data_IF_782469503533
#
_entry.id   IF_782469503533
#
_cell.length_a   1.000
_cell.length_b   1.000
_cell.length_c   1.000
_cell.angle_alpha   90.00
_cell.angle_beta   90.00
_cell.angle_gamma   90.00
#
_symmetry.space_group_name_H-M   'P 1'
#
loop_
_entity.id
_entity.type
_entity.pdbx_description
1 polymer ?
2 non-polymer ?
3 non-polymer ?
4 non-polymer ?
5 non-polymer ?
6 non-polymer ?
7 non-polymer ?
8 water ?
#
# COMPACT_ATOMS: atom_id res chain seq x y z
N UNK A 1 -26.81 14.98 -8.26
CA UNK A 1 -25.77 15.58 -7.44
C UNK A 1 -24.46 14.80 -7.55
N UNK A 2 -24.31 13.77 -6.72
CA UNK A 2 -23.07 13.01 -6.70
C UNK A 2 -22.87 12.28 -8.02
N UNK A 3 -21.61 12.00 -8.32
CA UNK A 3 -21.30 11.19 -9.49
C UNK A 3 -21.90 9.79 -9.35
N UNK A 4 -22.01 9.12 -10.49
CA UNK A 4 -22.48 7.76 -10.54
C UNK A 4 -21.79 7.04 -11.68
N UNK A 5 -22.08 5.75 -11.78
CA UNK A 5 -21.44 4.91 -12.79
C UNK A 5 -21.60 5.49 -14.18
N UNK A 6 -22.75 6.10 -14.47
CA UNK A 6 -23.03 6.54 -15.83
C UNK A 6 -22.31 7.84 -16.19
N UNK A 7 -21.51 8.40 -15.28
CA UNK A 7 -20.64 9.50 -15.63
C UNK A 7 -19.26 9.03 -16.12
N UNK A 8 -19.06 7.73 -16.25
CA UNK A 8 -17.76 7.17 -16.62
C UNK A 8 -17.89 6.20 -17.78
N UNK A 9 -16.85 6.16 -18.61
CA UNK A 9 -16.63 5.09 -19.56
C UNK A 9 -15.71 4.05 -18.94
N UNK A 10 -16.04 2.78 -19.09
CA UNK A 10 -15.12 1.71 -18.69
C UNK A 10 -14.15 1.44 -19.84
N UNK A 11 -12.85 1.54 -19.55
CA UNK A 11 -11.84 1.40 -20.60
C UNK A 11 -11.14 0.06 -20.57
N UNK A 12 -10.85 -0.48 -19.38
CA UNK A 12 -10.08 -1.72 -19.29
C UNK A 12 -10.16 -2.24 -17.87
N UNK A 13 -10.10 -3.56 -17.73
CA UNK A 13 -9.90 -4.19 -16.43
C UNK A 13 -8.40 -4.25 -16.20
N UNK A 14 -7.95 -3.83 -15.02
CA UNK A 14 -6.51 -3.69 -14.78
C UNK A 14 -6.06 -4.46 -13.54
N UNK A 15 -6.99 -4.97 -12.74
CA UNK A 15 -6.60 -5.69 -11.55
C UNK A 15 -7.78 -6.30 -10.82
N UNK A 16 -7.47 -7.23 -9.92
CA UNK A 16 -8.45 -7.88 -9.07
C UNK A 16 -7.80 -8.26 -7.74
N UNK A 17 -8.56 -8.12 -6.65
CA UNK A 17 -8.14 -8.58 -5.34
C UNK A 17 -9.24 -9.41 -4.72
N UNK A 18 -9.18 -9.64 -3.39
CA UNK A 18 -10.20 -10.45 -2.74
C UNK A 18 -11.53 -9.70 -2.58
N UNK A 19 -11.49 -8.36 -2.52
CA UNK A 19 -12.72 -7.58 -2.44
C UNK A 19 -13.09 -6.89 -3.76
N UNK A 20 -12.11 -6.46 -4.54
CA UNK A 20 -12.35 -5.50 -5.60
C UNK A 20 -11.99 -6.05 -6.98
N UNK A 21 -12.74 -5.59 -7.98
CA UNK A 21 -12.35 -5.59 -9.37
C UNK A 21 -11.98 -4.16 -9.73
N UNK A 22 -10.82 -3.97 -10.36
CA UNK A 22 -10.28 -2.64 -10.59
C UNK A 22 -10.25 -2.37 -12.09
N UNK A 23 -10.79 -1.23 -12.50
CA UNK A 23 -10.84 -0.88 -13.90
C UNK A 23 -10.23 0.49 -14.13
N UNK A 24 -9.67 0.66 -15.32
CA UNK A 24 -9.35 1.99 -15.83
C UNK A 24 -10.64 2.60 -16.37
N UNK A 25 -10.96 3.82 -15.93
CA UNK A 25 -12.16 4.49 -16.39
C UNK A 25 -11.82 5.92 -16.78
N UNK A 26 -12.74 6.54 -17.51
CA UNK A 26 -12.56 7.92 -17.97
C UNK A 26 -13.83 8.70 -17.70
N UNK A 27 -13.68 9.89 -17.12
CA UNK A 27 -14.82 10.76 -16.89
C UNK A 27 -15.38 11.21 -18.22
N UNK A 28 -16.68 10.97 -18.43
CA UNK A 28 -17.29 11.33 -19.70
C UNK A 28 -17.12 12.82 -20.00
N UNK A 29 -16.92 13.13 -21.28
CA UNK A 29 -16.75 14.49 -21.79
C UNK A 29 -15.42 15.10 -21.38
N UNK A 30 -14.51 14.31 -20.81
CA UNK A 30 -13.19 14.79 -20.44
C UNK A 30 -12.13 13.79 -20.88
N UNK A 31 -10.87 14.20 -20.77
CA UNK A 31 -9.74 13.29 -20.92
C UNK A 31 -9.25 12.75 -19.59
N UNK A 32 -9.94 13.02 -18.49
CA UNK A 32 -9.46 12.64 -17.16
C UNK A 32 -9.73 11.17 -16.91
N UNK A 33 -8.69 10.44 -16.51
CA UNK A 33 -8.80 9.00 -16.30
C UNK A 33 -8.45 8.66 -14.86
N UNK A 34 -9.04 7.56 -14.39
CA UNK A 34 -8.94 7.15 -13.01
C UNK A 34 -8.90 5.62 -12.96
N UNK A 35 -8.43 5.10 -11.84
CA UNK A 35 -8.72 3.72 -11.47
C UNK A 35 -10.03 3.71 -10.70
N UNK A 36 -10.81 2.63 -10.89
CA UNK A 36 -12.09 2.48 -10.19
C UNK A 36 -12.11 1.12 -9.52
N UNK A 37 -12.16 1.11 -8.20
CA UNK A 37 -12.25 -0.12 -7.44
C UNK A 37 -13.73 -0.44 -7.22
N UNK A 38 -14.16 -1.61 -7.66
CA UNK A 38 -15.56 -2.03 -7.59
C UNK A 38 -15.66 -3.20 -6.61
N UNK A 39 -16.46 -3.01 -5.56
CA UNK A 39 -16.66 -3.99 -4.50
C UNK A 39 -18.15 -4.35 -4.46
N UNK A 40 -18.47 -5.62 -4.67
CA UNK A 40 -19.87 -6.02 -4.59
C UNK A 40 -20.33 -5.99 -3.14
N UNK A 41 -21.52 -5.41 -2.91
CA UNK A 41 -22.04 -5.31 -1.55
C UNK A 41 -22.23 -6.67 -0.89
N UNK A 42 -22.51 -7.72 -1.69
CA UNK A 42 -22.69 -9.04 -1.12
C UNK A 42 -21.44 -9.55 -0.41
N UNK A 43 -20.31 -8.89 -0.59
CA UNK A 43 -19.08 -9.23 0.10
C UNK A 43 -18.92 -8.49 1.43
N UNK A 44 -19.80 -7.54 1.73
CA UNK A 44 -19.71 -6.75 2.94
C UNK A 44 -20.80 -7.19 3.91
N UNK A 45 -20.47 -8.14 4.79
CA UNK A 45 -21.44 -8.71 5.71
C UNK A 45 -21.03 -8.62 7.17
N UNK A 46 -19.78 -8.96 7.49
CA UNK A 46 -19.33 -8.99 8.88
C UNK A 46 -18.89 -7.60 9.33
N UNK A 47 -18.53 -7.50 10.61
CA UNK A 47 -17.86 -6.31 11.10
C UNK A 47 -16.48 -6.16 10.46
N UNK A 48 -15.80 -7.28 10.19
CA UNK A 48 -14.49 -7.21 9.55
C UNK A 48 -14.62 -6.60 8.15
N UNK A 49 -15.68 -6.94 7.42
CA UNK A 49 -15.90 -6.38 6.09
C UNK A 49 -16.21 -4.89 6.19
N UNK A 50 -17.16 -4.54 7.05
CA UNK A 50 -17.58 -3.15 7.19
C UNK A 50 -16.41 -2.27 7.56
N UNK A 51 -15.61 -2.71 8.53
CA UNK A 51 -14.47 -1.92 8.96
C UNK A 51 -13.42 -1.82 7.86
N UNK A 52 -13.23 -2.89 7.08
CA UNK A 52 -12.30 -2.81 5.95
C UNK A 52 -12.70 -1.69 5.00
N UNK A 53 -13.97 -1.69 4.58
CA UNK A 53 -14.42 -0.71 3.61
C UNK A 53 -14.39 0.70 4.21
N UNK A 54 -14.89 0.85 5.43
CA UNK A 54 -14.86 2.16 6.08
C UNK A 54 -13.42 2.66 6.23
N UNK A 55 -12.52 1.80 6.68
CA UNK A 55 -11.13 2.20 6.83
C UNK A 55 -10.51 2.61 5.50
N UNK A 56 -10.72 1.80 4.46
CA UNK A 56 -10.18 2.14 3.16
C UNK A 56 -10.66 3.51 2.71
N UNK A 57 -11.96 3.78 2.88
CA UNK A 57 -12.47 5.10 2.48
C UNK A 57 -11.84 6.22 3.33
N UNK A 58 -11.76 6.03 4.64
CA UNK A 58 -11.25 7.10 5.49
C UNK A 58 -9.78 7.37 5.20
N UNK A 59 -8.99 6.33 4.92
CA UNK A 59 -7.57 6.53 4.64
C UNK A 59 -7.40 7.15 3.25
N UNK A 60 -8.20 6.71 2.28
CA UNK A 60 -8.20 7.36 0.97
C UNK A 60 -8.37 8.86 1.08
N UNK A 61 -9.28 9.30 1.96
CA UNK A 61 -9.49 10.73 2.16
C UNK A 61 -8.25 11.39 2.76
N UNK A 62 -7.65 10.76 3.77
CA UNK A 62 -6.41 11.28 4.35
C UNK A 62 -5.27 11.31 3.35
N UNK A 63 -5.27 10.39 2.38
CA UNK A 63 -4.15 10.22 1.47
C UNK A 63 -4.09 11.28 0.36
N UNK A 64 -5.21 11.89 0.02
CA UNK A 64 -5.21 12.84 -1.08
C UNK A 64 -4.19 13.95 -0.82
N UNK A 65 -3.47 14.33 -1.87
CA UNK A 65 -2.45 15.36 -1.83
C UNK A 65 -1.06 14.79 -1.57
N UNK A 66 -0.90 13.86 -0.64
CA UNK A 66 0.45 13.37 -0.35
C UNK A 66 1.02 12.69 -1.59
N UNK A 67 2.28 12.95 -1.94
CA UNK A 67 2.80 12.47 -3.23
C UNK A 67 2.94 10.96 -3.31
N UNK A 68 3.10 10.26 -2.19
CA UNK A 68 3.40 8.84 -2.21
C UNK A 68 2.23 7.97 -1.77
N UNK A 69 1.01 8.53 -1.79
CA UNK A 69 -0.21 7.80 -1.50
C UNK A 69 -1.21 8.03 -2.63
N UNK A 70 -2.22 7.17 -2.68
CA UNK A 70 -3.18 7.16 -3.79
C UNK A 70 -4.37 8.06 -3.43
N UNK A 71 -4.60 9.10 -4.23
CA UNK A 71 -5.67 10.04 -3.94
C UNK A 71 -7.05 9.50 -4.28
N UNK A 72 -8.06 10.06 -3.62
CA UNK A 72 -9.45 9.69 -3.81
C UNK A 72 -10.18 10.79 -4.57
N UNK A 73 -10.84 10.40 -5.66
CA UNK A 73 -11.67 11.32 -6.43
C UNK A 73 -13.11 11.33 -5.91
N UNK A 74 -13.74 10.16 -5.83
CA UNK A 74 -15.12 10.09 -5.39
C UNK A 74 -15.45 8.65 -4.98
N UNK A 75 -16.54 8.53 -4.22
CA UNK A 75 -17.16 7.25 -3.89
C UNK A 75 -18.63 7.33 -4.28
N UNK A 76 -19.16 6.24 -4.81
CA UNK A 76 -20.59 6.18 -5.07
C UNK A 76 -21.00 4.71 -5.08
N UNK A 77 -22.29 4.47 -5.31
CA UNK A 77 -22.80 3.11 -5.21
C UNK A 77 -23.93 2.92 -6.20
N UNK A 78 -24.10 1.68 -6.62
CA UNK A 78 -25.29 1.17 -7.28
C UNK A 78 -26.01 0.22 -6.32
N UNK A 79 -27.09 -0.38 -6.78
CA UNK A 79 -27.83 -1.27 -5.89
C UNK A 79 -26.93 -2.41 -5.38
N UNK A 80 -26.06 -2.93 -6.24
CA UNK A 80 -25.26 -4.10 -5.89
C UNK A 80 -23.80 -3.81 -5.60
N UNK A 81 -23.29 -2.60 -5.84
CA UNK A 81 -21.86 -2.38 -5.82
C UNK A 81 -21.46 -1.07 -5.15
N UNK A 82 -20.26 -1.09 -4.55
CA UNK A 82 -19.57 0.11 -4.08
C UNK A 82 -18.45 0.45 -5.05
N UNK A 83 -18.21 1.75 -5.24
CA UNK A 83 -17.21 2.23 -6.19
C UNK A 83 -16.28 3.25 -5.53
N UNK A 84 -14.97 3.05 -5.67
CA UNK A 84 -13.96 4.04 -5.32
C UNK A 84 -13.28 4.48 -6.61
N UNK A 85 -13.41 5.76 -6.94
CA UNK A 85 -12.70 6.33 -8.10
C UNK A 85 -11.45 6.99 -7.56
N UNK A 86 -10.28 6.54 -8.01
CA UNK A 86 -9.01 6.90 -7.38
C UNK A 86 -7.97 7.20 -8.44
N UNK A 87 -6.84 7.72 -7.98
CA UNK A 87 -5.74 8.05 -8.86
C UNK A 87 -5.30 6.83 -9.65
N UNK A 88 -5.13 6.99 -10.95
CA UNK A 88 -4.65 5.91 -11.81
C UNK A 88 -3.12 5.82 -11.74
N UNK A 89 -2.60 4.68 -11.29
CA UNK A 89 -1.17 4.49 -11.04
C UNK A 89 -0.71 3.32 -11.91
N UNK A 90 0.14 3.60 -12.92
CA UNK A 90 0.31 2.62 -13.99
C UNK A 90 1.77 2.27 -14.26
N UNK A 91 2.67 2.50 -13.31
CA UNK A 91 4.06 2.10 -13.49
C UNK A 91 4.37 0.68 -13.09
N UNK A 92 3.35 -0.09 -12.71
CA UNK A 92 3.55 -1.43 -12.18
C UNK A 92 3.58 -1.42 -10.67
N UNK A 93 4.31 -2.36 -10.09
CA UNK A 93 4.48 -2.42 -8.64
C UNK A 93 5.82 -3.09 -8.38
N UNK A 94 6.26 -3.03 -7.12
CA UNK A 94 7.60 -3.51 -6.80
C UNK A 94 7.73 -5.02 -6.98
N UNK A 95 6.67 -5.78 -6.77
CA UNK A 95 6.75 -7.22 -7.02
C UNK A 95 6.98 -7.50 -8.50
N UNK A 96 6.14 -6.94 -9.36
CA UNK A 96 6.39 -6.89 -10.80
C UNK A 96 7.84 -6.55 -11.10
N UNK A 97 8.32 -5.45 -10.50
CA UNK A 97 9.67 -4.97 -10.78
C UNK A 97 10.74 -5.96 -10.30
N UNK A 98 10.56 -6.55 -9.12
CA UNK A 98 11.54 -7.53 -8.63
C UNK A 98 11.52 -8.79 -9.48
N UNK A 99 10.35 -9.21 -9.96
CA UNK A 99 10.32 -10.38 -10.83
C UNK A 99 11.19 -10.18 -12.07
N UNK A 100 11.28 -8.93 -12.54
CA UNK A 100 12.10 -8.64 -13.73
C UNK A 100 13.55 -8.37 -13.37
N UNK A 101 13.80 -7.63 -12.29
CA UNK A 101 15.15 -7.21 -11.93
C UNK A 101 15.88 -8.22 -11.06
N UNK A 102 15.15 -9.03 -10.29
CA UNK A 102 15.73 -10.08 -9.46
C UNK A 102 16.43 -9.51 -8.22
N UNK A 103 17.27 -8.51 -8.40
CA UNK A 103 18.00 -7.91 -7.28
C UNK A 103 18.29 -6.45 -7.59
N UNK A 104 18.10 -5.56 -6.57
CA UNK A 104 18.34 -4.15 -6.84
C UNK A 104 19.66 -3.70 -6.23
N UNK A 105 20.39 -2.85 -6.94
CA UNK A 105 21.56 -2.20 -6.34
C UNK A 105 21.12 -1.43 -5.09
N UNK A 106 22.06 -1.28 -4.15
CA UNK A 106 21.71 -0.62 -2.90
C UNK A 106 21.18 0.79 -3.13
N UNK A 107 21.70 1.49 -4.14
CA UNK A 107 21.23 2.84 -4.43
C UNK A 107 19.76 2.85 -4.84
N UNK A 108 19.33 1.85 -5.60
CA UNK A 108 17.92 1.77 -5.97
C UNK A 108 17.06 1.48 -4.76
N UNK A 109 17.45 0.49 -3.95
CA UNK A 109 16.68 0.16 -2.76
C UNK A 109 16.60 1.35 -1.82
N UNK A 110 17.69 2.11 -1.72
CA UNK A 110 17.68 3.33 -0.92
C UNK A 110 16.58 4.28 -1.38
N UNK A 111 16.52 4.54 -2.68
CA UNK A 111 15.51 5.46 -3.21
C UNK A 111 14.10 4.99 -2.84
N UNK A 112 13.77 3.74 -3.15
CA UNK A 112 12.41 3.25 -2.88
C UNK A 112 12.10 3.27 -1.39
N UNK A 113 13.05 2.81 -0.56
CA UNK A 113 12.77 2.76 0.87
C UNK A 113 12.67 4.16 1.48
N UNK A 114 13.38 5.13 0.91
CA UNK A 114 13.25 6.50 1.39
C UNK A 114 11.84 7.05 1.12
N UNK A 115 11.34 6.86 -0.10
CA UNK A 115 9.98 7.32 -0.41
C UNK A 115 8.94 6.55 0.41
N UNK A 116 9.12 5.24 0.57
CA UNK A 116 8.18 4.49 1.41
C UNK A 116 8.22 5.02 2.83
N UNK A 117 9.41 5.33 3.35
CA UNK A 117 9.54 5.87 4.70
C UNK A 117 8.79 7.18 4.84
N UNK A 118 8.89 8.06 3.84
CA UNK A 118 8.15 9.32 3.91
C UNK A 118 6.65 9.07 3.92
N UNK A 119 6.18 8.12 3.10
CA UNK A 119 4.76 7.78 3.09
C UNK A 119 4.32 7.23 4.44
N UNK A 120 5.05 6.25 4.96
CA UNK A 120 4.74 5.70 6.28
C UNK A 120 4.70 6.79 7.35
N UNK A 121 5.67 7.69 7.32
CA UNK A 121 5.74 8.70 8.37
C UNK A 121 4.54 9.64 8.31
N UNK A 122 4.09 9.99 7.10
CA UNK A 122 2.89 10.81 6.99
C UNK A 122 1.68 10.09 7.57
N UNK A 123 1.49 8.82 7.21
CA UNK A 123 0.41 8.03 7.80
C UNK A 123 0.52 7.98 9.32
N UNK A 124 1.72 7.73 9.84
CA UNK A 124 1.88 7.69 11.30
C UNK A 124 1.55 9.02 11.95
N UNK A 125 2.01 10.13 11.35
CA UNK A 125 1.69 11.44 11.93
C UNK A 125 0.19 11.68 11.97
N UNK A 126 -0.58 11.02 11.11
CA UNK A 126 -2.03 11.16 11.08
C UNK A 126 -2.73 10.09 11.92
N UNK A 127 -2.00 9.33 12.73
CA UNK A 127 -2.60 8.33 13.58
C UNK A 127 -2.92 7.01 12.91
N UNK A 128 -2.25 6.67 11.81
CA UNK A 128 -2.60 5.50 11.00
C UNK A 128 -1.44 4.53 11.01
N UNK A 129 -1.68 3.30 11.44
CA UNK A 129 -0.79 2.18 11.14
C UNK A 129 -1.19 1.58 9.81
N UNK A 130 -0.21 1.41 8.92
CA UNK A 130 -0.48 0.90 7.58
C UNK A 130 -0.79 -0.60 7.60
N UNK A 131 0.11 -1.39 8.16
CA UNK A 131 -0.06 -2.81 8.46
C UNK A 131 -0.10 -3.71 7.23
N UNK A 132 -0.01 -3.17 6.01
CA UNK A 132 -0.11 -3.99 4.81
C UNK A 132 1.07 -3.79 3.87
N UNK A 133 2.21 -3.34 4.37
CA UNK A 133 3.34 -3.12 3.47
C UNK A 133 3.89 -4.44 2.96
N UNK A 134 4.00 -4.54 1.64
CA UNK A 134 4.59 -5.69 0.95
C UNK A 134 4.91 -5.24 -0.47
N UNK A 135 5.75 -6.01 -1.15
CA UNK A 135 6.20 -5.63 -2.49
C UNK A 135 5.03 -5.28 -3.42
N UNK A 136 3.97 -6.10 -3.43
CA UNK A 136 2.94 -5.80 -4.41
C UNK A 136 1.96 -4.74 -3.95
N UNK A 137 2.12 -4.19 -2.74
CA UNK A 137 1.36 -3.03 -2.31
C UNK A 137 2.14 -1.73 -2.45
N UNK A 138 3.32 -1.77 -3.05
CA UNK A 138 4.07 -0.57 -3.40
C UNK A 138 3.97 -0.45 -4.91
N UNK A 139 3.10 0.43 -5.37
CA UNK A 139 2.97 0.69 -6.79
C UNK A 139 4.06 1.65 -7.23
N UNK A 140 4.34 1.63 -8.53
CA UNK A 140 5.16 2.65 -9.17
C UNK A 140 4.27 3.49 -10.07
N UNK A 141 4.44 4.80 -9.99
CA UNK A 141 3.74 5.66 -10.94
C UNK A 141 4.50 5.68 -12.26
N UNK A 142 3.96 6.39 -13.24
CA UNK A 142 4.53 6.30 -14.58
C UNK A 142 5.96 6.81 -14.62
N UNK A 143 6.33 7.71 -13.70
CA UNK A 143 7.68 8.24 -13.66
C UNK A 143 8.62 7.42 -12.79
N UNK A 144 8.11 6.47 -12.03
CA UNK A 144 8.95 5.62 -11.21
C UNK A 144 9.00 5.96 -9.73
N UNK A 145 8.20 6.91 -9.27
CA UNK A 145 8.03 7.15 -7.84
C UNK A 145 7.06 6.13 -7.25
N UNK A 146 7.16 5.90 -5.94
CA UNK A 146 6.34 4.89 -5.28
C UNK A 146 4.99 5.50 -4.87
N UNK A 147 4.00 4.63 -4.76
CA UNK A 147 2.75 4.98 -4.08
C UNK A 147 2.31 3.75 -3.29
N UNK A 148 2.07 3.95 -2.00
CA UNK A 148 1.50 2.88 -1.18
C UNK A 148 0.02 2.74 -1.48
N UNK A 149 -0.47 1.51 -1.48
CA UNK A 149 -1.85 1.23 -1.85
C UNK A 149 -2.43 0.18 -0.91
N UNK A 150 -3.74 -0.06 -1.05
CA UNK A 150 -4.41 -1.11 -0.30
C UNK A 150 -4.54 -0.73 1.17
N UNK A 151 -5.51 0.14 1.50
CA UNK A 151 -5.59 0.75 2.82
C UNK A 151 -6.59 0.08 3.76
N UNK A 152 -7.27 -0.99 3.33
CA UNK A 152 -8.33 -1.54 4.15
C UNK A 152 -7.85 -2.12 5.47
N UNK A 153 -6.58 -2.48 5.56
CA UNK A 153 -6.06 -3.14 6.76
C UNK A 153 -5.53 -2.14 7.78
N UNK A 154 -5.54 -0.85 7.45
CA UNK A 154 -4.96 0.14 8.36
C UNK A 154 -5.70 0.16 9.69
N UNK A 155 -4.97 0.57 10.73
CA UNK A 155 -5.57 1.03 11.98
C UNK A 155 -5.53 2.55 11.96
N UNK A 156 -6.68 3.18 12.18
CA UNK A 156 -6.69 4.63 12.25
C UNK A 156 -7.13 5.09 13.63
N UNK A 157 -6.89 6.37 13.91
CA UNK A 157 -7.27 6.95 15.18
C UNK A 157 -6.30 6.78 16.32
N UNK A 158 -5.05 6.43 16.03
CA UNK A 158 -4.04 6.24 17.08
C UNK A 158 -3.46 7.58 17.49
N UNK A 159 -3.76 8.03 18.70
CA UNK A 159 -3.05 9.17 19.23
C UNK A 159 -1.60 8.79 19.52
N UNK A 160 -0.68 9.74 19.47
CA UNK A 160 0.73 9.42 19.75
C UNK A 160 0.86 8.60 21.03
N UNK A 161 1.53 7.45 20.92
CA UNK A 161 1.68 6.54 22.03
C UNK A 161 0.59 5.50 22.17
N UNK A 162 -0.48 5.59 21.39
CA UNK A 162 -1.51 4.56 21.43
C UNK A 162 -0.99 3.27 20.80
N UNK A 163 -1.60 2.16 21.21
CA UNK A 163 -1.32 0.85 20.65
C UNK A 163 -2.62 0.17 20.27
N UNK A 164 -2.51 -0.91 19.50
CA UNK A 164 -3.66 -1.70 19.08
C UNK A 164 -3.23 -3.17 19.14
N UNK A 165 -4.20 -4.07 18.94
CA UNK A 165 -3.97 -5.48 19.23
C UNK A 165 -4.28 -6.48 18.10
N UNK A 167 -4.50 -9.10 15.32
CA UNK A 167 -3.62 -9.97 14.54
C UNK A 167 -3.99 -9.91 13.07
N UNK A 168 -3.12 -9.32 12.26
CA UNK A 168 -3.37 -9.16 10.84
C UNK A 168 -2.06 -8.88 10.11
N UNK A 169 -2.12 -8.94 8.79
CA UNK A 169 -0.99 -8.65 7.93
C UNK A 169 -0.75 -9.76 6.95
N UNK A 170 0.29 -9.59 6.14
CA UNK A 170 0.70 -10.68 5.28
C UNK A 170 1.77 -11.51 5.97
N UNK A 171 1.61 -12.83 6.08
CA UNK A 171 2.48 -13.62 6.96
C UNK A 171 3.96 -13.33 6.80
N UNK A 172 4.47 -13.24 5.57
CA UNK A 172 5.90 -13.02 5.38
C UNK A 172 6.38 -11.71 5.99
N UNK A 173 5.49 -10.76 6.25
CA UNK A 173 5.85 -9.44 6.72
C UNK A 173 5.39 -9.15 8.15
N UNK A 174 4.73 -10.09 8.83
CA UNK A 174 4.14 -9.81 10.13
C UNK A 174 5.23 -9.72 11.19
N UNK A 175 5.18 -8.67 12.00
CA UNK A 175 6.24 -8.36 12.94
C UNK A 175 6.24 -9.34 14.12
N UNK A 176 7.41 -9.59 14.72
CA UNK A 176 7.46 -10.48 15.89
C UNK A 176 6.48 -10.08 16.99
N UNK A 177 6.32 -8.79 17.26
CA UNK A 177 5.47 -8.41 18.37
C UNK A 177 4.01 -8.76 18.10
N UNK A 178 3.58 -8.76 16.83
CA UNK A 178 2.25 -9.26 16.53
C UNK A 178 2.18 -10.76 16.80
N UNK A 179 3.20 -11.49 16.37
CA UNK A 179 3.23 -12.93 16.59
C UNK A 179 3.25 -13.26 18.08
N UNK A 180 3.84 -12.39 18.90
CA UNK A 180 3.85 -12.62 20.33
C UNK A 180 2.56 -12.19 21.02
N UNK A 181 1.61 -11.63 20.29
CA UNK A 181 0.36 -11.20 20.90
C UNK A 181 0.45 -9.95 21.73
N UNK A 182 1.48 -9.13 21.53
CA UNK A 182 1.60 -7.88 22.26
C UNK A 182 0.78 -6.80 21.57
N UNK A 183 0.28 -5.84 22.34
CA UNK A 183 -0.21 -4.61 21.76
C UNK A 183 0.95 -3.91 21.04
N UNK A 184 0.65 -3.26 19.93
CA UNK A 184 1.71 -2.70 19.11
C UNK A 184 1.26 -1.37 18.51
N UNK A 185 2.25 -0.63 18.00
CA UNK A 185 2.02 0.64 17.33
C UNK A 185 2.68 0.66 15.96
N UNK A 186 3.24 1.81 15.61
CA UNK A 186 3.82 1.99 14.28
C UNK A 186 5.01 1.08 14.03
N UNK A 187 5.57 0.48 15.07
CA UNK A 187 6.76 -0.37 14.91
C UNK A 187 6.56 -1.46 13.87
N UNK A 188 5.32 -1.94 13.69
CA UNK A 188 5.11 -3.06 12.78
C UNK A 188 5.35 -2.63 11.34
N UNK A 189 5.11 -1.36 11.02
CA UNK A 189 5.38 -0.87 9.66
C UNK A 189 6.88 -0.83 9.40
N UNK A 190 7.67 -0.49 10.41
CA UNK A 190 9.12 -0.40 10.18
C UNK A 190 9.73 -1.79 10.07
N UNK A 191 9.20 -2.77 10.78
CA UNK A 191 9.60 -4.16 10.57
C UNK A 191 9.34 -4.59 9.14
N UNK A 192 8.12 -4.33 8.65
CA UNK A 192 7.77 -4.74 7.29
C UNK A 192 8.69 -4.07 6.27
N UNK A 193 9.03 -2.81 6.50
CA UNK A 193 9.96 -2.14 5.58
C UNK A 193 11.32 -2.82 5.61
N UNK A 194 11.79 -3.20 6.80
CA UNK A 194 13.00 -4.01 6.88
C UNK A 194 12.92 -5.25 6.00
N UNK A 195 11.81 -5.99 6.08
CA UNK A 195 11.65 -7.20 5.28
C UNK A 195 11.68 -6.84 3.80
N UNK A 196 10.95 -5.79 3.43
CA UNK A 196 10.89 -5.39 2.03
C UNK A 196 12.26 -4.97 1.52
N UNK A 197 13.01 -4.22 2.34
CA UNK A 197 14.35 -3.81 1.94
C UNK A 197 15.26 -5.02 1.78
N UNK A 198 15.15 -6.00 2.68
CA UNK A 198 15.91 -7.23 2.50
C UNK A 198 15.58 -7.86 1.16
N UNK A 199 14.29 -7.96 0.85
CA UNK A 199 13.89 -8.57 -0.41
C UNK A 199 14.48 -7.83 -1.61
N UNK A 200 14.48 -6.48 -1.55
CA UNK A 200 14.99 -5.72 -2.68
C UNK A 200 16.47 -5.95 -2.88
N UNK A 201 17.24 -5.98 -1.80
CA UNK A 201 18.68 -6.02 -1.94
C UNK A 201 19.24 -7.43 -2.02
N UNK A 202 18.54 -8.42 -1.48
CA UNK A 202 19.01 -9.79 -1.50
C UNK A 202 18.36 -10.64 -2.59
N UNK A 203 17.18 -10.24 -3.08
CA UNK A 203 16.47 -11.05 -4.05
C UNK A 203 15.67 -12.20 -3.48
N UNK A 204 15.54 -12.27 -2.16
CA UNK A 204 14.80 -13.34 -1.50
C UNK A 204 14.28 -12.79 -0.18
N UNK A 205 13.27 -13.45 0.36
CA UNK A 205 12.82 -13.09 1.69
C UNK A 205 13.87 -13.48 2.73
N UNK A 206 13.96 -12.76 3.85
CA UNK A 206 14.88 -13.17 4.91
C UNK A 206 14.43 -14.41 5.66
N UNK A 207 13.27 -14.97 5.33
CA UNK A 207 12.77 -16.15 6.05
C UNK A 207 12.63 -17.38 5.18
N UNK A 220 4.43 -24.10 5.79
CA UNK A 220 3.22 -23.67 6.47
C UNK A 220 3.47 -22.38 7.25
N UNK A 221 2.41 -21.60 7.47
CA UNK A 221 2.54 -20.36 8.24
C UNK A 221 3.12 -20.63 9.63
N UNK A 222 2.67 -21.71 10.27
CA UNK A 222 3.16 -22.03 11.60
C UNK A 222 4.67 -22.05 11.64
N UNK A 223 5.29 -22.72 10.67
CA UNK A 223 6.75 -22.77 10.64
C UNK A 223 7.34 -21.41 10.32
N UNK A 224 6.73 -20.67 9.40
CA UNK A 224 7.22 -19.34 9.08
C UNK A 224 7.20 -18.43 10.31
N UNK A 225 6.12 -18.47 11.08
CA UNK A 225 6.05 -17.64 12.28
C UNK A 225 7.16 -18.02 13.26
N UNK A 226 7.43 -19.32 13.40
CA UNK A 226 8.52 -19.74 14.28
C UNK A 226 9.86 -19.19 13.81
N UNK A 227 10.07 -19.17 12.49
CA UNK A 227 11.32 -18.64 11.95
C UNK A 227 11.43 -17.15 12.22
N UNK A 228 10.35 -16.41 12.01
CA UNK A 228 10.35 -14.98 12.31
C UNK A 228 10.69 -14.75 13.78
N UNK A 229 10.16 -15.58 14.68
CA UNK A 229 10.29 -15.31 16.10
C UNK A 229 11.62 -15.75 16.67
N UNK A 230 12.22 -16.82 16.15
CA UNK A 230 13.40 -17.42 16.77
C UNK A 230 14.66 -17.33 15.92
N UNK A 231 14.56 -17.54 14.61
CA UNK A 231 15.76 -17.65 13.79
C UNK A 231 16.50 -16.33 13.68
N UNK A 232 17.82 -16.40 13.67
CA UNK A 232 18.66 -15.23 13.46
C UNK A 232 18.71 -14.89 11.97
N UNK A 233 18.55 -13.61 11.65
CA UNK A 233 18.58 -13.17 10.26
C UNK A 233 20.03 -12.98 9.83
N UNK A 234 20.40 -13.60 8.71
CA UNK A 234 21.75 -13.49 8.17
C UNK A 234 21.76 -12.52 6.99
N UNK A 235 22.73 -11.60 7.00
CA UNK A 235 22.87 -10.62 5.93
C UNK A 235 23.79 -11.18 4.85
N UNK A 236 23.41 -11.14 3.58
CA UNK A 236 24.30 -11.62 2.51
C UNK A 236 25.67 -10.96 2.57
N UNK A 237 26.70 -11.77 2.33
CA UNK A 237 28.08 -11.32 2.42
C UNK A 237 28.35 -10.12 1.51
N UNK A 238 27.66 -10.02 0.38
CA UNK A 238 27.99 -9.00 -0.61
C UNK A 238 27.42 -7.62 -0.30
N UNK A 239 26.60 -7.48 0.73
CA UNK A 239 26.02 -6.17 1.04
C UNK A 239 26.98 -5.32 1.87
N UNK A 240 26.85 -4.00 1.73
CA UNK A 240 27.76 -3.10 2.41
C UNK A 240 27.48 -3.09 3.92
N UNK A 241 28.39 -2.46 4.67
CA UNK A 241 28.16 -2.31 6.10
C UNK A 241 26.91 -1.49 6.37
N UNK A 242 26.67 -0.45 5.56
CA UNK A 242 25.50 0.40 5.77
C UNK A 242 24.20 -0.35 5.53
N UNK A 243 24.19 -1.22 4.51
CA UNK A 243 23.01 -2.03 4.26
C UNK A 243 22.80 -3.05 5.38
N UNK A 244 23.87 -3.74 5.78
CA UNK A 244 23.79 -4.66 6.90
C UNK A 244 23.20 -3.97 8.12
N UNK A 245 23.69 -2.76 8.42
CA UNK A 245 23.21 -2.06 9.60
C UNK A 245 21.74 -1.68 9.47
N UNK A 246 21.34 -1.13 8.31
CA UNK A 246 19.95 -0.67 8.19
C UNK A 246 18.99 -1.86 8.25
N UNK A 247 19.37 -2.99 7.67
CA UNK A 247 18.50 -4.17 7.70
C UNK A 247 18.40 -4.75 9.11
N UNK A 248 19.54 -4.93 9.78
CA UNK A 248 19.49 -5.50 11.12
C UNK A 248 18.78 -4.56 12.08
N UNK A 249 18.88 -3.24 11.85
CA UNK A 249 18.23 -2.29 12.74
C UNK A 249 16.71 -2.32 12.57
N UNK A 250 16.23 -2.38 11.32
CA UNK A 250 14.80 -2.49 11.07
C UNK A 250 14.27 -3.86 11.47
N UNK A 251 15.10 -4.90 11.40
CA UNK A 251 14.68 -6.26 11.69
C UNK A 251 15.06 -6.68 13.11
N UNK A 252 15.24 -5.72 14.01
CA UNK A 252 15.38 -6.00 15.42
C UNK A 252 14.05 -6.55 15.95
N UNK A 253 14.09 -7.76 16.54
CA UNK A 253 12.84 -8.37 16.98
C UNK A 253 12.19 -7.66 18.17
N UNK A 254 12.90 -6.75 18.82
CA UNK A 254 12.34 -5.98 19.92
C UNK A 254 11.90 -4.61 19.41
N UNK A 255 10.59 -4.34 19.32
CA UNK A 255 10.17 -3.05 18.77
C UNK A 255 10.71 -1.85 19.52
N UNK A 256 11.07 -2.01 20.80
CA UNK A 256 11.63 -0.89 21.56
C UNK A 256 13.02 -0.50 21.07
N UNK A 257 13.76 -1.43 20.48
CA UNK A 257 15.10 -1.15 20.00
C UNK A 257 15.17 -0.98 18.48
N UNK A 258 14.04 -1.14 17.78
CA UNK A 258 14.04 -1.14 16.33
C UNK A 258 14.20 0.27 15.77
N UNK A 259 14.93 0.36 14.65
CA UNK A 259 15.07 1.62 13.93
C UNK A 259 13.71 2.20 13.56
N UNK A 260 13.55 3.50 13.76
CA UNK A 260 12.29 4.18 13.50
C UNK A 260 11.30 4.11 14.65
N UNK A 261 11.61 3.37 15.71
CA UNK A 261 10.66 3.13 16.78
C UNK A 261 11.05 3.77 18.09
N UNK A 262 12.24 4.35 18.20
CA UNK A 262 12.61 5.01 19.43
C UNK A 262 11.67 6.20 19.67
N UNK A 263 11.08 6.32 20.85
CA UNK A 263 10.19 7.45 21.12
C UNK A 263 10.87 8.78 20.80
N UNK A 264 10.13 9.67 20.15
CA UNK A 264 10.51 11.06 19.94
C UNK A 264 11.50 11.23 18.77
N UNK A 265 12.42 10.29 18.59
CA UNK A 265 13.47 10.44 17.59
C UNK A 265 13.36 9.47 16.43
N UNK A 266 12.39 8.54 16.47
CA UNK A 266 12.27 7.48 15.49
C UNK A 266 12.52 7.85 14.03
N UNK A 267 11.75 8.82 13.51
CA UNK A 267 11.92 9.15 12.11
C UNK A 267 13.25 9.86 11.85
N UNK A 268 13.68 10.72 12.78
CA UNK A 268 15.00 11.34 12.63
C UNK A 268 16.11 10.30 12.65
N UNK A 269 15.92 9.19 13.40
CA UNK A 269 16.92 8.13 13.43
C UNK A 269 17.04 7.46 12.06
N UNK A 270 15.91 7.28 11.36
CA UNK A 270 15.95 6.75 10.00
C UNK A 270 16.67 7.71 9.07
N UNK A 271 16.26 8.99 9.11
CA UNK A 271 16.85 9.97 8.21
C UNK A 271 18.35 10.11 8.42
N UNK A 272 18.81 9.93 9.65
CA UNK A 272 20.21 10.05 9.99
C UNK A 272 21.01 8.77 9.87
N UNK A 273 20.38 7.67 9.50
CA UNK A 273 21.12 6.40 9.39
C UNK A 273 22.09 6.48 8.20
N UNK A 274 23.31 5.96 8.34
CA UNK A 274 24.29 6.05 7.23
C UNK A 274 23.79 5.51 5.91
N UNK A 275 22.90 4.51 5.93
CA UNK A 275 22.35 3.99 4.68
C UNK A 275 21.65 5.09 3.89
N UNK A 276 21.07 6.08 4.55
CA UNK A 276 20.31 7.13 3.91
C UNK A 276 21.09 8.44 3.82
N UNK A 277 22.42 8.40 3.98
CA UNK A 277 23.21 9.62 4.01
C UNK A 277 23.07 10.44 2.74
N UNK A 278 23.03 9.77 1.59
CA UNK A 278 22.95 10.46 0.31
C UNK A 278 21.52 10.82 -0.08
N UNK A 279 20.66 11.10 0.89
CA UNK A 279 19.25 11.39 0.63
C UNK A 279 18.97 12.80 1.11
N UNK A 280 18.53 13.66 0.19
CA UNK A 280 17.96 14.96 0.54
C UNK A 280 16.47 14.75 0.76
N UNK A 281 16.07 14.62 2.02
CA UNK A 281 14.70 14.21 2.31
C UNK A 281 13.68 15.24 1.86
N UNK A 282 14.03 16.53 1.91
CA UNK A 282 13.11 17.56 1.45
C UNK A 282 12.88 17.47 -0.05
N UNK A 283 13.96 17.31 -0.82
CA UNK A 283 13.80 17.12 -2.26
C UNK A 283 13.09 15.81 -2.56
N UNK A 284 13.39 14.75 -1.79
CA UNK A 284 12.72 13.48 -1.99
C UNK A 284 11.20 13.64 -1.86
N UNK A 285 10.76 14.35 -0.83
CA UNK A 285 9.31 14.45 -0.61
C UNK A 285 8.64 15.34 -1.63
N UNK A 286 9.38 16.22 -2.29
CA UNK A 286 8.82 17.04 -3.36
C UNK A 286 9.00 16.41 -4.73
N UNK A 287 9.38 15.13 -4.79
CA UNK A 287 9.57 14.40 -6.04
C UNK A 287 10.61 15.07 -6.93
N UNK A 288 11.59 15.73 -6.33
CA UNK A 288 12.70 16.33 -7.06
C UNK A 288 13.92 15.42 -7.16
N UNK A 289 13.81 14.17 -6.71
CA UNK A 289 14.90 13.21 -6.81
C UNK A 289 14.60 12.25 -7.95
N UNK A 290 15.54 12.12 -8.89
CA UNK A 290 15.31 11.33 -10.09
C UNK A 290 15.15 9.86 -9.70
N UNK A 291 14.06 9.21 -10.07
CA UNK A 291 13.94 7.78 -9.79
C UNK A 291 15.03 7.00 -10.51
N UNK A 292 15.47 5.89 -9.94
CA UNK A 292 16.55 5.12 -10.58
C UNK A 292 16.08 4.29 -11.76
N UNK A 293 14.77 4.21 -12.00
CA UNK A 293 14.24 3.33 -13.03
C UNK A 293 12.97 3.98 -13.59
N UNK A 294 12.85 3.98 -14.92
CA UNK A 294 11.70 4.60 -15.56
C UNK A 294 10.80 3.51 -16.12
N UNK A 295 9.59 3.34 -15.59
CA UNK A 295 8.72 2.26 -16.09
C UNK A 295 8.39 2.46 -17.57
N UNK A 296 8.16 1.34 -18.25
CA UNK A 296 7.71 1.36 -19.64
C UNK A 296 6.27 1.86 -19.72
N UNK A 297 6.05 2.91 -20.52
CA UNK A 297 4.74 3.53 -20.67
C UNK A 297 4.53 3.84 -22.14
N UNK A 298 3.53 3.22 -22.75
CA UNK A 298 3.29 3.42 -24.17
C UNK A 298 1.81 3.60 -24.43
N UNK A 299 1.50 4.08 -25.63
CA UNK A 299 0.14 4.18 -26.06
C UNK A 299 -0.63 5.26 -25.32
N UNK A 300 -1.93 5.24 -25.57
CA UNK A 300 -2.82 6.29 -25.07
C UNK A 300 -2.99 6.23 -23.56
N UNK A 301 -3.05 5.03 -22.99
CA UNK A 301 -3.37 4.88 -21.57
C UNK A 301 -2.28 4.19 -20.74
N UNK A 302 -1.17 3.79 -21.36
CA UNK A 302 -0.07 3.19 -20.61
C UNK A 302 -0.47 1.96 -19.81
N UNK A 303 -1.06 0.98 -20.48
CA UNK A 303 -1.47 -0.25 -19.83
C UNK A 303 -0.35 -1.29 -19.80
N UNK A 304 0.88 -0.87 -20.11
CA UNK A 304 2.00 -1.79 -20.30
C UNK A 304 2.21 -2.73 -19.12
N UNK A 305 2.04 -2.24 -17.89
CA UNK A 305 2.57 -2.91 -16.71
C UNK A 305 1.52 -3.65 -15.91
N UNK A 306 0.31 -3.82 -16.43
CA UNK A 306 -0.69 -4.66 -15.81
C UNK A 306 -0.68 -6.04 -16.43
N UNK A 307 -0.97 -7.06 -15.63
CA UNK A 307 -1.01 -8.43 -16.12
C UNK A 307 -2.07 -8.58 -17.20
N UNK A 308 -1.69 -9.16 -18.34
CA UNK A 308 -2.65 -9.41 -19.41
C UNK A 308 -3.80 -10.29 -18.94
N UNK A 309 -3.63 -11.00 -17.84
CA UNK A 309 -4.75 -11.74 -17.25
C UNK A 309 -5.96 -10.84 -17.07
N UNK A 310 -5.72 -9.58 -16.68
CA UNK A 310 -6.81 -8.65 -16.46
C UNK A 310 -7.10 -7.78 -17.69
N UNK A 311 -6.07 -7.28 -18.37
CA UNK A 311 -6.34 -6.44 -19.53
C UNK A 311 -6.96 -7.21 -20.68
N UNK A 312 -6.96 -8.53 -20.63
CA UNK A 312 -7.66 -9.34 -21.63
C UNK A 312 -9.11 -9.58 -21.29
N UNK A 313 -9.51 -9.37 -20.04
CA UNK A 313 -10.90 -9.56 -19.67
C UNK A 313 -11.80 -8.65 -20.49
N UNK A 314 -13.04 -9.09 -20.76
CA UNK A 314 -14.01 -8.18 -21.37
C UNK A 314 -14.29 -7.01 -20.44
N UNK A 315 -14.41 -5.83 -21.01
CA UNK A 315 -14.60 -4.61 -20.23
C UNK A 315 -16.06 -4.45 -19.87
N UNK A 316 -16.45 -5.00 -18.71
CA UNK A 316 -17.84 -5.04 -18.31
C UNK A 316 -17.93 -5.27 -16.81
N UNK A 317 -19.08 -4.92 -16.26
CA UNK A 317 -19.43 -5.33 -14.90
C UNK A 317 -20.40 -6.50 -15.02
N UNK A 319 -23.34 -9.02 -14.70
CA UNK A 319 -24.77 -8.76 -14.44
C UNK A 319 -25.23 -9.14 -13.02
N UNK A 320 -26.10 -8.31 -12.45
CA UNK A 320 -26.67 -8.57 -11.14
C UNK A 320 -27.53 -9.83 -11.14
N UNK A 321 -27.49 -10.56 -10.02
CA UNK A 321 -28.43 -11.65 -9.75
C UNK A 321 -29.46 -11.12 -8.76
N UNK A 322 -30.69 -10.90 -9.24
CA UNK A 322 -31.70 -10.29 -8.38
C UNK A 322 -31.93 -11.09 -7.11
N UNK A 323 -31.81 -12.42 -7.18
CA UNK A 323 -32.03 -13.24 -6.00
C UNK A 323 -31.05 -12.92 -4.88
N UNK A 324 -29.86 -12.44 -5.24
CA UNK A 324 -28.89 -12.01 -4.24
C UNK A 324 -29.10 -10.54 -3.86
N UNK A 325 -29.20 -9.68 -4.87
CA UNK A 325 -29.19 -8.24 -4.63
C UNK A 325 -30.38 -7.84 -3.77
N UNK A 326 -31.52 -8.49 -3.94
CA UNK A 326 -32.69 -8.08 -3.17
C UNK A 326 -32.51 -8.29 -1.68
N UNK A 327 -31.55 -9.10 -1.26
CA UNK A 327 -31.34 -9.37 0.15
C UNK A 327 -30.32 -8.45 0.80
N UNK A 328 -29.61 -7.63 0.02
CA UNK A 328 -28.63 -6.72 0.60
C UNK A 328 -29.29 -5.78 1.60
N UNK A 329 -28.63 -5.56 2.73
CA UNK A 329 -29.06 -4.57 3.72
C UNK A 329 -28.51 -3.20 3.28
N UNK A 330 -29.32 -2.48 2.49
CA UNK A 330 -28.85 -1.23 1.90
C UNK A 330 -28.54 -0.17 2.96
N UNK A 331 -29.17 -0.26 4.13
CA UNK A 331 -28.91 0.75 5.16
C UNK A 331 -27.45 0.73 5.60
N UNK A 332 -26.78 -0.41 5.45
CA UNK A 332 -25.37 -0.49 5.82
C UNK A 332 -24.50 0.45 5.00
N UNK A 333 -25.00 0.92 3.85
CA UNK A 333 -24.18 1.68 2.92
C UNK A 333 -24.67 3.11 2.75
N UNK A 334 -25.64 3.55 3.55
CA UNK A 334 -26.05 4.95 3.51
C UNK A 334 -24.88 5.85 3.89
N UNK A 335 -24.74 6.95 3.15
CA UNK A 335 -23.65 7.88 3.38
C UNK A 335 -22.33 7.51 2.72
N UNK A 336 -22.32 6.50 1.85
CA UNK A 336 -21.07 6.12 1.21
C UNK A 336 -20.59 7.19 0.22
N UNK A 337 -21.53 7.93 -0.38
CA UNK A 337 -21.18 8.89 -1.42
C UNK A 337 -20.17 9.89 -0.91
N UNK A 338 -19.24 10.27 -1.79
CA UNK A 338 -18.20 11.23 -1.41
C UNK A 338 -17.64 11.89 -2.66
N UNK A 339 -17.30 13.17 -2.54
CA UNK A 339 -16.60 13.90 -3.59
C UNK A 339 -15.46 14.67 -2.96
N UNK A 340 -14.29 14.59 -3.58
CA UNK A 340 -13.09 15.21 -3.02
C UNK A 340 -13.31 16.70 -2.82
N UNK A 341 -13.16 17.22 -1.59
CA UNK A 341 -13.38 18.65 -1.35
C UNK A 341 -12.36 19.55 -2.03
N UNK A 342 -11.56 18.98 -2.93
CA UNK A 342 -10.63 19.75 -3.75
C UNK A 342 -10.96 19.61 -5.23
N UNK A 343 -12.25 19.45 -5.53
CA UNK A 343 -12.78 19.15 -6.87
C UNK A 343 -13.09 17.67 -7.01
#
# INVERSE_FOLDING_TARGET
>A
FSLGLQDFDLLRVIGRGSYAKVLLVRLKKTDRIYAMKVVKKELVNDDEDIDWVQTEKHVFEQASNHPFLVGLHSCFQTESRLFFVIEYVNGGDLMFHMQRQRKLPEEHARFYSAEISLALNYLHERGIIYRDLKLDNVLLDSEGHIKLTDYGMCKEGLRPGDTTSXFCGTPNYIAPEILRGEDYGFSVDWWALGVLMFEMMAGRSPFDIVGSSDNPDQNTEDYLFQVILEKQIRIPRSLSVKAASVLKSFLNKDPKERLGCHPQTGFADIQGHPFFRNVDWDMMEQKQVVPPFKPNISGEFGLDNFDSQFTNEPVQLXPDDDDIVRKIDQSEFEGFEYINPLLMSAEECV
#
